data_IF_235533914453
#
_entry.id   IF_235533914453
#
_cell.length_a   1.000
_cell.length_b   1.000
_cell.length_c   1.000
_cell.angle_alpha   90.00
_cell.angle_beta   90.00
_cell.angle_gamma   90.00
#
_symmetry.space_group_name_H-M   'P 1'
#
loop_
_entity.id
_entity.type
_entity.pdbx_description
1 polymer ?
#
# COMPACT_ATOMS: atom_id res chain seq x y z
N UNK A 1 29.38 -23.97 77.54
CA UNK A 1 29.07 -24.87 76.22
C UNK A 1 28.78 -24.24 74.97
N UNK A 2 29.00 -23.95 74.11
CA UNK A 2 28.67 -23.90 72.77
C UNK A 2 27.38 -23.07 72.53
N UNK A 3 27.35 -21.92 71.63
CA UNK A 3 26.33 -21.37 70.98
C UNK A 3 25.65 -21.73 70.05
N UNK A 4 24.40 -20.71 69.71
CA UNK A 4 23.59 -21.33 68.81
C UNK A 4 23.04 -19.37 68.23
N UNK A 5 24.12 -18.80 67.28
CA UNK A 5 23.56 -17.07 66.83
C UNK A 5 23.01 -18.13 65.67
N UNK A 6 21.43 -17.74 65.91
CA UNK A 6 20.72 -18.12 65.07
C UNK A 6 20.93 -16.43 63.24
N UNK A 7 21.64 -17.10 62.08
CA UNK A 7 22.01 -16.33 61.42
C UNK A 7 20.80 -16.61 60.29
N UNK A 8 19.67 -15.02 60.74
CA UNK A 8 18.65 -14.99 59.52
C UNK A 8 19.41 -14.32 58.52
N UNK A 9 19.55 -14.80 57.10
CA UNK A 9 20.08 -14.58 55.52
C UNK A 9 18.83 -14.05 55.36
N UNK A 10 18.57 -12.45 55.28
CA UNK A 10 17.42 -12.03 54.81
C UNK A 10 17.98 -12.05 53.31
N UNK A 11 18.07 -12.75 52.44
CA UNK A 11 17.95 -12.31 50.88
C UNK A 11 17.17 -11.59 50.23
N UNK A 12 17.69 -10.34 50.42
CA UNK A 12 17.20 -9.24 49.34
C UNK A 12 17.57 -9.54 48.32
N UNK A 13 16.78 -10.31 47.27
CA UNK A 13 16.49 -10.47 45.91
C UNK A 13 15.99 -9.50 45.39
N UNK A 14 16.97 -8.29 44.96
CA UNK A 14 16.95 -6.98 44.01
C UNK A 14 16.50 -7.75 42.28
N UNK A 15 15.53 -8.07 42.08
CA UNK A 15 15.09 -8.15 40.72
C UNK A 15 14.91 -6.88 40.43
N UNK A 16 16.46 -6.19 39.44
CA UNK A 16 16.69 -5.38 38.71
C UNK A 16 16.06 -6.49 36.97
N UNK A 17 14.33 -6.14 37.44
CA UNK A 17 13.82 -5.83 35.74
C UNK A 17 14.14 -4.51 35.73
N UNK A 18 15.51 -4.81 34.53
CA UNK A 18 15.23 -3.86 33.66
C UNK A 18 14.30 -3.99 32.71
N UNK A 19 13.10 -3.43 32.76
CA UNK A 19 12.28 -3.01 32.08
C UNK A 19 13.44 -2.23 30.61
N UNK A 20 13.72 -2.83 29.64
CA UNK A 20 14.15 -2.67 28.52
C UNK A 20 13.00 -2.04 27.95
N UNK A 21 12.59 -0.69 28.32
CA UNK A 21 11.48 0.22 26.88
C UNK A 21 12.20 0.06 25.88
N UNK A 22 12.28 -1.21 24.91
CA UNK A 22 12.90 -1.34 23.47
C UNK A 22 12.19 0.12 22.97
N UNK A 23 12.98 1.04 23.16
CA UNK A 23 12.70 2.71 22.54
C UNK A 23 12.50 2.69 20.92
N UNK A 24 11.87 1.72 20.49
CA UNK A 24 11.28 1.45 19.18
C UNK A 24 10.98 2.99 18.62
N UNK A 25 11.91 3.39 17.64
CA UNK A 25 11.65 4.54 17.27
C UNK A 25 9.82 4.01 16.76
N UNK A 26 9.03 5.90 16.92
CA UNK A 26 7.34 5.31 17.08
C UNK A 26 7.28 5.57 15.40
N UNK A 27 7.92 4.47 14.09
CA UNK A 27 7.25 4.27 13.05
C UNK A 27 5.98 5.36 12.59
N UNK A 28 5.94 6.21 12.00
CA UNK A 28 4.53 7.08 11.36
C UNK A 28 4.49 6.78 9.98
N UNK A 29 3.42 6.41 9.51
CA UNK A 29 3.32 6.50 7.99
C UNK A 29 2.40 8.17 7.69
N UNK A 30 2.59 8.22 6.23
CA UNK A 30 2.15 9.65 6.13
C UNK A 30 0.85 10.30 6.59
N UNK A 31 -0.05 8.99 6.52
CA UNK A 31 -1.25 9.15 7.23
C UNK A 31 -1.51 9.74 8.82
N UNK A 32 -0.30 8.78 9.56
CA UNK A 32 0.12 9.25 10.90
C UNK A 32 0.30 10.61 10.95
N UNK A 33 1.52 10.73 10.25
CA UNK A 33 1.94 11.61 10.25
C UNK A 33 1.21 13.43 9.79
N UNK A 34 -0.34 13.00 9.14
CA UNK A 34 -1.11 13.85 8.71
C UNK A 34 -2.36 14.17 9.68
N UNK A 35 -2.85 12.98 10.04
CA UNK A 35 -3.28 13.01 11.71
C UNK A 35 -2.77 13.67 12.70
N UNK A 36 -1.76 13.66 13.11
CA UNK A 36 -0.98 14.35 14.01
C UNK A 36 -0.77 15.78 13.75
N UNK A 37 -1.05 16.43 12.48
CA UNK A 37 -1.39 17.78 12.80
C UNK A 37 -2.66 18.05 12.35
N UNK A 38 -3.34 17.66 12.95
CA UNK A 38 -4.98 17.45 12.78
C UNK A 38 -5.54 17.75 11.38
N UNK A 39 -4.70 17.61 10.11
CA UNK A 39 -5.28 17.42 8.63
C UNK A 39 -5.80 18.63 8.29
N UNK A 40 -4.64 19.60 8.82
CA UNK A 40 -4.77 20.95 8.90
C UNK A 40 -4.68 21.44 6.98
N UNK A 41 -3.64 20.56 6.19
CA UNK A 41 -3.39 20.49 5.06
C UNK A 41 -4.79 20.16 3.87
N UNK A 42 -5.80 19.05 4.58
CA UNK A 42 -6.37 19.48 3.62
C UNK A 42 -8.33 19.84 4.32
N UNK A 43 -8.09 20.60 5.50
CA UNK A 43 -9.20 21.57 5.78
C UNK A 43 -10.10 22.90 4.81
N UNK A 44 -11.13 22.31 5.01
CA UNK A 44 -12.34 23.28 3.42
C UNK A 44 -11.64 22.76 2.23
N UNK A 45 -11.03 21.57 2.15
CA UNK A 45 -10.81 20.90 0.46
C UNK A 45 -11.96 19.92 0.06
N UNK A 46 -12.27 19.72 -0.99
CA UNK A 46 -13.02 18.72 -1.00
C UNK A 46 -12.31 17.24 -1.66
N UNK A 47 -12.08 16.12 -0.91
CA UNK A 47 -10.55 15.47 -0.78
C UNK A 47 -11.65 14.11 -1.74
N UNK A 48 -10.85 13.71 -2.43
CA UNK A 48 -10.94 12.16 -3.30
C UNK A 48 -9.85 12.04 -3.01
N UNK A 49 -10.05 10.05 -2.64
CA UNK A 49 -9.24 9.58 -1.67
C UNK A 49 -8.65 8.00 -3.00
N UNK A 50 -7.34 7.80 -3.27
CA UNK A 50 -7.40 6.67 -3.60
C UNK A 50 -6.56 5.77 -2.28
N UNK A 51 -7.38 4.95 -2.44
CA UNK A 51 -7.08 3.51 -1.54
C UNK A 51 -7.59 2.64 -1.56
N UNK A 52 -7.02 1.13 -1.03
CA UNK A 52 -8.06 0.14 -0.83
C UNK A 52 -7.82 -0.65 0.89
N UNK A 53 -7.91 -1.83 1.14
CA UNK A 53 -7.86 -2.38 2.20
C UNK A 53 -6.10 -1.82 3.02
N UNK A 54 -4.85 -1.54 2.02
CA UNK A 54 -3.58 -1.38 2.57
C UNK A 54 -3.70 -0.10 3.20
N UNK A 55 -4.53 0.54 2.75
CA UNK A 55 -4.56 2.12 2.60
C UNK A 55 -5.36 2.30 4.60
N UNK A 56 -4.28 2.00 5.45
CA UNK A 56 -4.75 2.15 7.26
C UNK A 56 -3.37 2.73 7.89
N UNK A 57 -3.92 3.19 8.97
CA UNK A 57 -3.10 4.03 9.59
C UNK A 57 -2.15 2.94 10.52
N UNK A 58 -1.25 3.44 11.34
CA UNK A 58 -0.13 2.48 12.18
C UNK A 58 -1.02 1.73 13.04
N UNK A 59 -2.51 1.67 13.89
CA UNK A 59 -3.19 1.37 14.29
C UNK A 59 -3.94 0.62 13.68
N UNK A 60 -4.20 0.19 12.33
CA UNK A 60 -4.78 -0.78 11.47
C UNK A 60 -6.30 0.03 10.71
N UNK A 61 -6.52 1.71 11.32
CA UNK A 61 -8.06 2.21 11.26
C UNK A 61 -7.58 2.81 9.60
N UNK A 62 -8.55 2.37 8.90
CA UNK A 62 -8.75 2.41 7.31
C UNK A 62 -8.81 4.01 6.99
N UNK A 63 -7.93 4.79 6.18
CA UNK A 63 -7.41 6.36 5.95
C UNK A 63 -8.85 7.11 5.74
N UNK A 64 -9.95 6.37 4.65
CA UNK A 64 -11.02 6.82 4.37
C UNK A 64 -11.76 7.37 5.69
N UNK A 65 -11.79 6.30 7.02
CA UNK A 65 -12.46 6.06 8.01
C UNK A 65 -11.67 7.91 9.02
N UNK A 66 -9.96 7.76 8.92
CA UNK A 66 -10.30 8.85 9.72
C UNK A 66 -9.80 10.17 8.85
N UNK A 67 -10.06 10.21 7.31
CA UNK A 67 -10.20 11.91 6.67
C UNK A 67 -11.63 12.25 6.79
N UNK A 68 -12.73 10.69 7.13
CA UNK A 68 -13.93 11.11 7.04
C UNK A 68 -14.62 11.64 9.01
N UNK A 69 -13.85 11.32 9.72
CA UNK A 69 -14.52 11.83 11.07
C UNK A 69 -12.96 12.82 11.26
N UNK A 70 -12.13 13.21 10.55
CA UNK A 70 -11.57 14.32 10.66
C UNK A 70 -12.26 15.80 10.53
N UNK A 71 -12.26 16.80 11.55
CA UNK A 71 -13.19 17.91 11.68
C UNK A 71 -12.23 18.93 10.15
N UNK A 72 -13.63 19.44 10.09
CA UNK A 72 -13.01 20.17 8.71
C UNK A 72 -12.56 19.74 7.19
N UNK A 73 -12.24 18.33 7.70
CA UNK A 73 -11.80 17.43 6.08
C UNK A 73 -13.33 16.84 5.31
N UNK A 74 -13.59 17.47 4.06
CA UNK A 74 -14.67 16.64 3.60
C UNK A 74 -14.21 15.34 2.49
N UNK A 75 -14.65 14.43 2.82
CA UNK A 75 -14.42 13.47 2.01
C UNK A 75 -15.52 13.22 0.73
N UNK A 76 -15.24 13.09 -0.39
CA UNK A 76 -16.51 13.47 -1.12
C UNK A 76 -16.51 12.00 -2.39
N UNK A 77 -15.57 11.26 -2.61
CA UNK A 77 -15.00 10.28 -3.59
C UNK A 77 -13.69 9.61 -3.14
N UNK A 78 -13.93 8.23 -3.16
CA UNK A 78 -13.07 7.23 -3.32
C UNK A 78 -13.05 6.55 -4.63
N UNK A 79 -12.01 6.30 -4.63
CA UNK A 79 -11.10 5.51 -5.84
C UNK A 79 -10.57 4.79 -5.76
N UNK A 80 -10.94 3.30 -6.06
CA UNK A 80 -10.29 2.11 -5.87
C UNK A 80 -9.43 1.26 -6.94
N UNK A 81 -8.32 1.32 -6.63
CA UNK A 81 -7.36 0.13 -8.17
C UNK A 81 -7.56 -0.92 -8.12
N UNK A 82 -6.95 -1.80 -8.38
CA UNK A 82 -7.04 -3.31 -8.58
C UNK A 82 -7.65 -3.83 -7.17
N UNK A 83 -8.77 -5.10 -7.03
CA UNK A 83 -9.42 -5.08 -6.47
C UNK A 83 -10.23 -4.14 -5.21
N UNK A 84 -9.92 -2.75 -5.91
CA UNK A 84 -11.43 -1.88 -5.55
C UNK A 84 -10.88 -1.33 -3.73
N UNK A 85 -11.45 -0.85 -3.36
CA UNK A 85 -11.78 0.40 -2.55
C UNK A 85 -11.66 -0.68 -0.76
N UNK A 86 -12.73 -1.82 -1.17
CA UNK A 86 -13.15 -2.58 0.02
C UNK A 86 -12.52 -4.05 -0.16
N UNK A 87 -11.92 -3.86 -0.86
CA UNK A 87 -11.09 -5.82 -1.47
C UNK A 87 -12.38 -6.62 -1.48
N UNK A 88 -13.10 -6.41 -1.81
CA UNK A 88 -14.44 -7.23 -2.30
C UNK A 88 -14.68 -7.53 -3.69
N UNK A 89 -13.96 -7.60 -4.89
CA UNK A 89 -13.47 -7.57 -5.60
C UNK A 89 -12.12 -8.98 -6.06
N UNK A 90 -12.25 -10.22 -6.56
CA UNK A 90 -11.46 -11.07 -7.04
C UNK A 90 -10.98 -10.28 -8.40
N UNK A 91 -9.18 -11.05 -8.39
CA UNK A 91 -8.91 -10.43 -9.93
C UNK A 91 -9.20 -11.09 -10.99
N UNK A 92 -10.27 -12.04 -11.08
CA UNK A 92 -10.72 -13.01 -12.03
C UNK A 92 -12.33 -12.49 -12.35
N UNK A 93 -12.97 -11.99 -11.06
CA UNK A 93 -14.25 -11.90 -11.49
C UNK A 93 -14.32 -10.31 -11.74
N UNK A 94 -14.39 -10.59 -13.29
CA UNK A 94 -15.47 -9.82 -13.90
C UNK A 94 -16.78 -10.27 -13.36
N UNK A 95 -17.65 -9.03 -12.18
CA UNK A 95 -18.97 -9.36 -11.59
C UNK A 95 -19.03 -9.96 -10.55
N UNK A 96 -19.24 -8.98 -9.70
CA UNK A 96 -20.31 -8.81 -8.42
C UNK A 96 -20.43 -7.53 -7.41
N UNK A 97 -19.41 -7.36 -7.01
CA UNK A 97 -18.92 -6.39 -5.86
C UNK A 97 -18.87 -4.93 -6.30
N UNK A 98 -17.43 -4.26 -6.82
CA UNK A 98 -17.23 -3.20 -6.94
C UNK A 98 -17.28 -2.75 -8.66
N UNK A 99 -18.75 -2.44 -8.70
CA UNK A 99 -19.18 -1.63 -9.85
C UNK A 99 -18.03 -1.20 -10.65
N UNK A 100 -17.48 -1.50 -12.18
CA UNK A 100 -16.69 -0.95 -13.00
C UNK A 100 -17.18 0.71 -13.36
N UNK A 101 -15.99 1.60 -13.39
CA UNK A 101 -16.33 2.94 -13.99
C UNK A 101 -17.10 3.81 -13.35
N UNK A 102 -18.05 4.78 -13.92
CA UNK A 102 -19.01 5.80 -13.32
C UNK A 102 -20.08 4.96 -13.20
N UNK A 103 -19.91 3.69 -12.51
CA UNK A 103 -21.90 2.95 -12.56
C UNK A 103 -22.74 4.02 -11.59
N UNK A 104 -23.69 4.24 -12.45
CA UNK A 104 -25.34 5.43 -12.14
C UNK A 104 -26.10 3.94 -11.42
N UNK A 105 -26.70 4.60 -10.13
CA UNK A 105 -27.79 4.22 -9.51
C UNK A 105 -29.19 4.41 -10.88
N UNK A 106 -30.40 3.70 -10.52
CA UNK A 106 -31.47 3.72 -10.85
C UNK A 106 -32.26 4.95 -11.68
N UNK A 107 -31.45 6.11 -11.03
CA UNK A 107 -31.63 7.43 -11.12
C UNK A 107 -30.78 7.94 -12.01
N UNK A 108 -29.88 7.55 -12.10
CA UNK A 108 -28.59 8.39 -13.26
C UNK A 108 -27.52 8.78 -12.53
N UNK A 109 -27.51 8.79 -10.79
CA UNK A 109 -26.49 9.36 -10.37
C UNK A 109 -25.19 7.94 -9.84
N UNK A 110 -23.93 9.24 -9.75
CA UNK A 110 -22.67 8.20 -9.30
C UNK A 110 -23.04 6.97 -8.22
N UNK A 111 -22.82 5.89 -8.22
CA UNK A 111 -23.27 5.05 -7.31
C UNK A 111 -22.74 5.00 -5.78
N UNK A 112 -23.35 5.44 -4.53
CA UNK A 112 -22.52 5.52 -3.28
C UNK A 112 -22.65 4.04 -2.73
N UNK A 113 -20.90 3.99 -1.87
CA UNK A 113 -20.74 2.90 -1.17
C UNK A 113 -22.00 2.99 0.27
N UNK A 114 -22.81 1.63 0.29
CA UNK A 114 -24.12 1.77 1.39
C UNK A 114 -23.23 1.60 2.58
N UNK A 115 -22.18 1.02 3.25
CA UNK A 115 -21.39 1.66 4.31
C UNK A 115 -21.34 2.83 4.72
N UNK A 116 -20.78 4.09 3.61
CA UNK A 116 -20.42 4.86 4.13
C UNK A 116 -20.93 6.25 3.65
N UNK A 117 -21.96 5.98 2.16
CA UNK A 117 -22.55 6.66 1.83
C UNK A 117 -21.89 7.61 0.67
N UNK A 118 -20.53 7.24 0.52
CA UNK A 118 -19.43 8.00 -0.16
C UNK A 118 -19.48 7.66 -1.71
N UNK A 119 -19.02 8.16 -2.63
CA UNK A 119 -19.23 8.04 -4.18
C UNK A 119 -17.92 7.29 -4.23
N UNK A 120 -17.89 5.88 -4.81
CA UNK A 120 -16.71 5.03 -5.33
C UNK A 120 -16.95 5.12 -6.52
N UNK A 121 -15.18 4.83 -6.87
CA UNK A 121 -15.24 4.90 -8.28
C UNK A 121 -13.92 3.80 -8.72
N UNK A 122 -14.17 3.11 -9.65
CA UNK A 122 -12.89 1.89 -10.06
C UNK A 122 -11.90 2.33 -10.87
N UNK A 123 -11.11 2.17 -10.49
CA UNK A 123 -9.76 2.89 -11.30
C UNK A 123 -9.03 1.85 -11.86
N UNK A 124 -10.11 0.59 -12.65
CA UNK A 124 -9.33 -0.12 -13.19
C UNK A 124 -10.23 -0.95 -14.40
N UNK A 125 -9.87 -1.99 -15.18
CA UNK A 125 -10.12 -2.30 -16.59
C UNK A 125 -9.82 -1.30 -17.51
N UNK A 126 -11.37 -0.57 -18.02
CA UNK A 126 -11.39 0.05 -19.18
C UNK A 126 -10.87 1.19 -18.85
N UNK A 127 -11.37 1.66 -17.45
CA UNK A 127 -10.76 2.78 -16.37
C UNK A 127 -9.64 3.32 -15.96
N UNK A 128 -8.79 3.02 -15.98
CA UNK A 128 -7.54 3.11 -15.31
C UNK A 128 -6.48 4.71 -14.71
N UNK A 129 -7.09 5.69 -15.69
CA UNK A 129 -6.70 7.23 -15.71
C UNK A 129 -8.41 7.53 -14.91
N UNK A 130 -8.09 7.95 -14.01
CA UNK A 130 -9.54 9.12 -13.53
C UNK A 130 -10.34 10.17 -14.68
N UNK A 131 -11.67 9.87 -15.12
CA UNK A 131 -11.90 11.00 -15.93
C UNK A 131 -12.32 12.22 -15.29
N UNK A 132 -12.04 13.23 -16.24
CA UNK A 132 -12.14 14.59 -16.14
C UNK A 132 -13.66 15.13 -14.74
N UNK A 133 -14.38 13.99 -15.54
CA UNK A 133 -16.20 13.96 -14.74
C UNK A 133 -15.87 13.08 -12.97
N UNK A 134 -15.10 12.57 -13.35
CA UNK A 134 -14.83 11.62 -11.74
C UNK A 134 -14.59 12.17 -10.85
N UNK A 135 -13.20 13.43 -11.60
CA UNK A 135 -12.63 14.66 -10.91
C UNK A 135 -13.51 15.55 -10.56
N UNK A 136 -14.69 16.02 -11.11
CA UNK A 136 -15.78 17.02 -10.24
C UNK A 136 -15.90 16.79 -8.97
N UNK A 137 -15.91 18.07 -8.20
CA UNK A 137 -16.38 18.61 -6.98
C UNK A 137 -15.21 17.90 -6.28
N UNK A 138 -13.64 18.18 -6.76
CA UNK A 138 -12.63 17.33 -6.05
C UNK A 138 -11.50 18.48 -5.97
N UNK A 139 -11.07 18.81 -4.76
CA UNK A 139 -9.84 19.59 -4.90
C UNK A 139 -8.92 19.25 -4.62
N UNK A 140 -8.53 18.01 -3.89
CA UNK A 140 -7.52 17.63 -4.34
C UNK A 140 -7.36 15.90 -3.55
N UNK A 141 -6.81 15.67 -4.56
CA UNK A 141 -6.52 13.62 -5.15
C UNK A 141 -5.80 13.32 -3.88
N UNK A 142 -5.90 12.06 -2.78
CA UNK A 142 -4.82 12.40 -1.50
C UNK A 142 -4.69 10.62 -2.05
N UNK A 143 -3.65 9.90 -1.85
CA UNK A 143 -3.31 8.91 -2.44
C UNK A 143 -2.25 8.18 -1.13
N UNK A 144 -3.51 6.94 -0.92
CA UNK A 144 -2.58 6.30 0.24
C UNK A 144 -2.79 4.53 -0.21
N UNK A 145 -2.00 3.96 -0.19
CA UNK A 145 -1.56 2.65 -1.30
C UNK A 145 -0.66 2.10 -0.40
N UNK A 146 -0.89 0.97 -0.45
CA UNK A 146 0.91 0.15 0.17
C UNK A 146 1.25 -0.63 -1.43
N UNK A 147 1.95 -0.51 -1.66
CA UNK A 147 2.48 -1.22 -2.46
C UNK A 147 4.02 -1.83 -2.42
N UNK A 148 4.37 -2.66 -2.77
CA UNK A 148 5.45 -3.92 -2.99
C UNK A 148 7.13 -3.37 -3.66
N UNK A 149 7.35 -2.51 -4.18
CA UNK A 149 8.62 -1.98 -4.26
C UNK A 149 8.62 -2.67 -5.86
N UNK A 150 7.34 -3.50 -6.61
CA UNK A 150 8.04 -4.10 -7.46
C UNK A 150 6.94 -3.06 -8.74
N UNK A 151 8.04 -3.07 -10.19
CA UNK A 151 7.25 -2.61 -10.98
C UNK A 151 6.07 -2.52 -11.75
N UNK A 152 5.79 -3.81 -11.77
CA UNK A 152 4.67 -4.55 -12.49
C UNK A 152 3.70 -4.60 -11.12
N UNK A 153 3.46 -4.53 -9.83
CA UNK A 153 2.68 -4.11 -9.16
C UNK A 153 1.80 -2.29 -9.63
N UNK A 154 0.60 -3.27 -10.14
CA UNK A 154 -0.11 -1.90 -10.35
C UNK A 154 -0.56 -0.29 -10.15
N UNK A 155 -0.36 -0.67 -8.84
CA UNK A 155 -0.50 0.79 -7.65
C UNK A 155 -0.07 2.04 -7.95
N UNK A 156 1.49 1.57 -8.46
CA UNK A 156 2.23 2.77 -8.88
C UNK A 156 1.80 3.27 -10.22
N UNK A 157 1.36 2.15 -11.21
CA UNK A 157 1.01 3.16 -12.40
C UNK A 157 -0.62 3.81 -12.21
N UNK A 158 -1.45 3.15 -11.35
CA UNK A 158 -2.52 4.21 -10.58
C UNK A 158 -2.25 5.49 -10.13
N UNK A 159 -1.11 5.57 -9.34
CA UNK A 159 -1.17 6.74 -8.91
C UNK A 159 -0.10 7.69 -9.95
N UNK A 160 0.33 7.11 -10.84
CA UNK A 160 0.87 8.83 -11.85
C UNK A 160 -0.28 8.74 -12.95
N UNK A 161 -1.51 7.73 -13.41
CA UNK A 161 -2.39 8.27 -14.08
C UNK A 161 -3.48 9.16 -13.20
N UNK A 162 -3.25 9.06 -11.80
CA UNK A 162 -4.08 9.59 -11.58
C UNK A 162 -3.03 11.23 -11.30
N UNK A 163 -1.85 11.12 -10.96
CA UNK A 163 -1.17 12.93 -11.49
C UNK A 163 -1.20 13.44 -12.49
N UNK A 164 -1.04 12.43 -13.61
CA UNK A 164 -1.76 13.00 -14.71
C UNK A 164 -3.70 13.53 -15.30
N UNK A 165 -4.03 12.79 -14.56
CA UNK A 165 -5.01 13.53 -14.56
C UNK A 165 -5.97 14.78 -13.97
N UNK A 166 -4.91 14.74 -13.06
CA UNK A 166 -4.71 15.44 -11.69
C UNK A 166 -4.28 16.96 -11.94
N UNK A 167 -3.00 17.10 -12.85
CA UNK A 167 -2.21 17.69 -13.83
C UNK A 167 -3.15 18.45 -14.65
N UNK A 168 -4.00 17.83 -15.79
CA UNK A 168 -4.89 18.17 -16.42
C UNK A 168 -6.25 19.00 -16.25
N UNK A 169 -6.67 18.38 -14.82
CA UNK A 169 -8.05 19.01 -14.43
C UNK A 169 -7.11 20.90 -13.60
N UNK A 170 -5.92 20.92 -12.93
CA UNK A 170 -5.38 21.54 -12.10
C UNK A 170 -5.60 21.49 -10.86
N UNK A 171 -5.91 19.91 -10.18
CA UNK A 171 -6.67 20.09 -9.26
C UNK A 171 -5.05 19.50 -8.49
N UNK A 172 -5.10 19.68 -6.79
CA UNK A 172 -3.73 19.07 -6.28
C UNK A 172 -3.45 17.34 -5.99
N UNK A 173 -2.13 16.98 -6.45
CA UNK A 173 -2.63 15.38 -5.65
C UNK A 173 -1.26 15.60 -4.18
N UNK A 174 -1.93 14.58 -3.24
CA UNK A 174 -1.03 14.49 -2.05
C UNK A 174 -0.59 13.31 -1.61
N UNK A 175 0.64 12.32 -1.53
CA UNK A 175 0.96 11.43 -1.25
C UNK A 175 1.16 11.18 0.25
N UNK A 176 0.34 10.22 0.32
CA UNK A 176 0.88 9.68 2.07
C UNK A 176 1.70 9.02 1.87
N UNK A 177 3.11 8.77 2.25
CA UNK A 177 4.46 8.35 1.77
C UNK A 177 4.06 7.06 3.05
N UNK A 178 4.48 5.62 2.07
CA UNK A 178 4.24 4.39 2.48
C UNK A 178 6.09 3.92 2.76
N UNK A 179 6.37 2.63 3.60
CA UNK A 179 7.52 1.92 3.47
C UNK A 179 7.36 1.20 2.21
N UNK A 180 8.50 0.99 1.17
CA UNK A 180 8.87 0.07 -0.07
C UNK A 180 9.23 -0.73 1.23
N UNK A 181 8.54 -2.05 0.87
CA UNK A 181 8.41 -3.45 1.64
C UNK A 181 10.29 -4.11 1.71
N UNK A 182 11.21 -3.63 0.37
CA UNK A 182 11.85 -4.11 0.07
C UNK A 182 13.20 -2.98 0.59
N UNK A 183 12.40 -2.50 0.90
CA UNK A 183 13.62 -0.79 1.15
C UNK A 183 13.97 -0.07 0.30
N UNK A 184 14.38 1.18 0.68
CA UNK A 184 14.44 2.13 -0.71
C UNK A 184 16.49 2.09 -1.18
N UNK A 185 16.75 1.15 -1.02
CA UNK A 185 18.36 1.30 -1.49
C UNK A 185 18.64 -0.04 -2.58
N UNK A 186 17.69 -1.17 -2.25
CA UNK A 186 17.81 -2.08 -3.21
C UNK A 186 17.13 -1.32 -4.98
N UNK A 187 18.28 -1.99 -5.89
CA UNK A 187 17.66 -1.38 -7.49
C UNK A 187 17.92 -2.30 -8.14
N UNK A 188 16.92 -3.38 -8.78
CA UNK A 188 17.76 -4.33 -9.83
C UNK A 188 16.55 -4.94 -10.99
N UNK A 189 16.97 -5.46 -11.85
CA UNK A 189 16.34 -6.26 -12.89
C UNK A 189 16.30 -5.07 -14.38
N UNK A 190 16.16 -5.15 -15.78
CA UNK A 190 16.26 -4.16 -16.50
C UNK A 190 15.05 -2.81 -16.43
N UNK A 191 15.37 -1.98 -16.26
CA UNK A 191 14.54 -0.82 -16.95
C UNK A 191 13.84 -1.38 -18.35
N UNK A 192 12.16 -1.13 -18.77
CA UNK A 192 11.72 -1.69 -20.30
C UNK A 192 12.59 -1.14 -20.92
N UNK A 193 12.79 -1.71 -22.17
CA UNK A 193 13.93 -1.74 -23.05
C UNK A 193 13.97 -2.48 -23.82
N UNK A 194 14.31 -1.93 -25.72
CA UNK A 194 14.35 -2.71 -26.92
C UNK A 194 13.07 -2.27 -27.49
N UNK A 195 13.42 -2.41 -28.75
CA UNK A 195 12.55 -1.75 -29.83
C UNK A 195 11.27 -2.73 -29.65
N UNK A 196 10.17 -1.68 -29.95
CA UNK A 196 8.55 -2.39 -29.70
C UNK A 196 8.32 -2.31 -28.39
N UNK A 197 9.11 -2.21 -27.29
CA UNK A 197 8.88 -1.91 -25.95
C UNK A 197 8.07 -1.01 -25.82
N UNK A 198 6.63 -0.70 -25.00
CA UNK A 198 5.73 0.04 -25.55
C UNK A 198 5.36 0.27 -23.90
N UNK A 199 4.78 1.27 -23.05
CA UNK A 199 4.35 1.10 -22.33
C UNK A 199 3.12 0.25 -21.63
N UNK A 200 3.36 -0.30 -20.65
CA UNK A 200 1.55 -0.73 -20.32
C UNK A 200 1.66 -0.60 -19.09
N UNK A 201 -0.18 -1.12 -18.48
CA UNK A 201 0.00 -0.55 -16.90
C UNK A 201 1.06 -1.39 -15.92
N UNK A 202 1.29 -2.80 -16.40
CA UNK A 202 2.03 -3.09 -15.40
C UNK A 202 3.69 -2.96 -15.54
N UNK A 203 4.15 -2.27 -16.70
CA UNK A 203 5.30 -1.59 -17.08
C UNK A 203 5.18 -0.02 -17.24
N UNK A 204 4.60 0.65 -16.43
CA UNK A 204 3.89 2.62 -17.30
C UNK A 204 5.32 3.44 -17.39
N UNK A 205 6.71 3.03 -15.89
CA UNK A 205 7.38 4.22 -15.98
C UNK A 205 8.55 3.60 -16.24
N UNK A 206 9.36 4.17 -17.24
CA UNK A 206 11.49 3.97 -17.42
C UNK A 206 11.67 3.76 -16.24
N UNK A 207 11.45 2.87 -15.24
CA UNK A 207 11.91 2.45 -14.17
C UNK A 207 12.74 0.99 -13.90
N UNK A 208 13.61 0.69 -13.03
CA UNK A 208 14.11 -0.88 -13.02
C UNK A 208 13.06 -1.77 -12.36
N UNK A 209 13.16 -2.95 -12.26
CA UNK A 209 11.70 -3.78 -11.97
C UNK A 209 12.08 -3.92 -10.38
N UNK A 210 12.82 -3.95 -9.26
CA UNK A 210 12.88 -2.98 -8.70
C UNK A 210 13.68 -2.02 -8.37
N UNK A 211 12.65 -1.04 -8.04
CA UNK A 211 12.70 0.57 -8.25
C UNK A 211 13.63 1.29 -6.98
N UNK A 212 13.71 0.81 -5.83
CA UNK A 212 14.27 1.10 -4.85
C UNK A 212 13.34 2.74 -4.51
N UNK A 213 12.24 3.03 -4.32
CA UNK A 213 11.87 4.63 -3.90
C UNK A 213 11.05 3.95 -3.10
N UNK A 214 10.53 4.72 -1.91
CA UNK A 214 9.17 5.06 -1.66
C UNK A 214 8.22 5.47 -2.46
N UNK A 215 6.67 5.33 -2.51
CA UNK A 215 5.91 5.68 -3.06
C UNK A 215 5.53 7.05 -3.39
N UNK A 216 6.15 8.09 -2.23
CA UNK A 216 6.31 9.22 -2.52
C UNK A 216 7.50 10.29 -2.97
N UNK A 217 8.43 8.76 -2.94
CA UNK A 217 9.49 9.36 -3.82
C UNK A 217 9.39 9.16 -5.42
N UNK A 218 8.76 8.14 -5.67
CA UNK A 218 8.48 7.54 -6.61
C UNK A 218 7.57 8.79 -7.49
N UNK A 219 6.63 9.25 -6.75
CA UNK A 219 5.58 10.29 -6.94
C UNK A 219 6.39 11.54 -7.39
N UNK A 220 7.59 11.61 -6.70
CA UNK A 220 8.44 12.72 -7.37
C UNK A 220 9.27 12.75 -8.54
N UNK A 221 9.67 11.46 -8.46
CA UNK A 221 10.22 11.21 -9.90
C UNK A 221 9.29 10.86 -11.61
N UNK A 222 8.01 10.55 -10.83
CA UNK A 222 6.76 10.74 -12.05
C UNK A 222 6.90 12.43 -12.22
N UNK A 223 6.49 13.13 -11.70
CA UNK A 223 6.13 14.66 -11.17
C UNK A 223 7.63 15.47 -12.08
N UNK A 224 8.35 15.11 -12.35
CA UNK A 224 9.97 15.33 -12.34
C UNK A 224 9.98 15.34 -14.13
N UNK A 225 10.12 14.02 -14.35
CA UNK A 225 10.82 12.86 -14.96
C UNK A 225 9.76 12.62 -16.16
N UNK A 226 8.57 12.53 -15.56
CA UNK A 226 7.59 11.36 -16.26
C UNK A 226 6.77 12.21 -17.21
N UNK A 227 5.82 13.06 -16.36
CA UNK A 227 4.54 13.90 -16.88
C UNK A 227 5.14 15.03 -17.54
N UNK A 228 4.16 14.66 -19.27
CA UNK A 228 4.51 16.52 -19.92
C UNK A 228 3.96 17.46 -19.08
N UNK A 229 3.54 17.54 -17.88
CA UNK A 229 2.96 18.44 -17.50
C UNK A 229 3.37 18.67 -16.23
N UNK A 230 3.83 18.92 -14.76
CA UNK A 230 4.00 18.61 -13.26
C UNK A 230 2.43 18.80 -13.03
N UNK A 231 1.95 18.03 -12.24
CA UNK A 231 0.75 18.21 -11.11
C UNK A 231 1.40 19.03 -9.58
N UNK A 232 0.22 19.77 -9.53
CA UNK A 232 1.08 20.69 -7.81
C UNK A 232 0.61 19.08 -7.06
N UNK A 233 2.36 18.46 -6.64
CA UNK A 233 2.37 17.40 -5.78
C UNK A 233 2.24 17.88 -4.41
N UNK A 234 2.10 17.21 -3.48
CA UNK A 234 2.95 17.57 -2.03
C UNK A 234 2.79 16.06 -1.89
N UNK A 235 3.93 15.70 -0.87
CA UNK A 235 4.44 14.60 -0.12
C UNK A 235 4.45 14.70 1.60
N UNK A 236 3.41 13.87 1.85
CA UNK A 236 3.20 13.81 3.41
C UNK A 236 4.79 12.73 3.69
N UNK A 237 5.62 13.13 4.24
CA UNK A 237 6.48 11.81 4.69
C UNK A 237 6.25 11.19 5.62
N UNK A 238 6.78 9.77 5.87
CA UNK A 238 6.64 9.23 6.80
C UNK A 238 7.66 9.52 7.64
N UNK A 239 7.57 9.21 8.97
CA UNK A 239 8.74 9.52 10.26
C UNK A 239 9.47 8.58 11.21
N UNK A 240 10.86 8.34 10.83
CA UNK A 240 11.43 7.20 11.19
C UNK A 240 11.85 6.15 10.07
N UNK A 241 11.01 6.28 9.24
CA UNK A 241 12.02 5.82 8.55
C UNK A 241 13.31 6.35 7.36
N UNK A 242 14.22 5.23 7.68
CA UNK A 242 15.26 5.50 6.49
C UNK A 242 15.65 4.38 5.46
N UNK A 243 16.15 4.68 4.11
CA UNK A 243 16.45 3.68 3.19
C UNK A 243 16.47 2.32 3.92
N UNK A 244 17.31 1.94 4.21
CA UNK A 244 17.58 0.75 4.31
C UNK A 244 16.54 -0.12 5.39
N UNK A 245 15.29 0.10 5.73
CA UNK A 245 14.35 -0.58 6.40
C UNK A 245 13.50 -1.52 5.76
N UNK A 246 13.26 -2.57 6.11
CA UNK A 246 12.73 -2.98 4.88
C UNK A 246 11.01 -3.00 6.08
N UNK A 247 10.35 -3.67 5.47
CA UNK A 247 8.62 -3.72 6.27
C UNK A 247 9.00 -4.02 7.53
N UNK A 248 9.33 -5.37 7.61
CA UNK A 248 9.53 -5.73 8.96
C UNK A 248 10.44 -5.05 10.19
N UNK A 249 11.13 -3.98 9.72
CA UNK A 249 11.77 -3.08 10.72
C UNK A 249 10.88 -1.95 11.39
N UNK A 250 9.74 -1.85 10.44
CA UNK A 250 8.84 -0.89 10.95
C UNK A 250 7.88 -1.40 12.53
N UNK A 251 7.69 -2.20 12.34
CA UNK A 251 7.24 -3.06 13.67
C UNK A 251 5.54 -2.82 13.51
N UNK A 252 5.15 -2.38 12.54
CA UNK A 252 3.91 -2.50 12.05
C UNK A 252 2.94 -3.63 11.31
N UNK A 253 1.68 -4.12 11.74
CA UNK A 253 0.83 -4.87 10.89
C UNK A 253 0.89 -4.93 9.12
N UNK A 254 1.09 -5.81 8.27
CA UNK A 254 0.60 -6.07 7.01
C UNK A 254 -0.71 -5.78 7.06
N UNK A 255 -1.10 -5.31 6.47
CA UNK A 255 -2.30 -5.58 5.88
C UNK A 255 -2.36 -6.01 4.22
N UNK A 256 -2.90 -6.88 3.88
CA UNK A 256 -2.94 -7.53 2.41
C UNK A 256 -2.99 -6.65 1.40
N UNK A 257 -1.98 -6.68 0.40
CA UNK A 257 -1.77 -5.64 -0.72
C UNK A 257 -2.66 -6.39 -2.13
N UNK A 258 -2.97 -7.73 -1.84
CA UNK A 258 -4.04 -7.83 -2.95
C UNK A 258 -3.70 -9.84 -2.37
N UNK A 259 -4.83 -10.47 -2.64
CA UNK A 259 -5.28 -11.33 -2.73
C UNK A 259 -3.89 -12.74 -2.47
N UNK A 260 -3.09 -12.71 -3.20
CA UNK A 260 -1.77 -12.98 -3.51
C UNK A 260 -0.20 -12.66 -2.93
N UNK A 261 -0.88 -11.53 -1.67
CA UNK A 261 0.24 -10.94 -0.82
C UNK A 261 -0.39 -10.41 -0.12
N UNK A 262 -1.00 -11.65 1.19
CA UNK A 262 -1.45 -11.79 2.31
C UNK A 262 -0.13 -11.17 3.15
N UNK A 263 1.17 -11.49 3.41
CA UNK A 263 1.85 -10.68 4.51
C UNK A 263 3.11 -10.33 3.80
N UNK A 264 3.99 -9.34 4.37
CA UNK A 264 4.76 -8.69 4.20
C UNK A 264 5.98 -9.75 3.04
N UNK A 265 6.50 -10.43 3.51
CA UNK A 265 7.23 -11.13 2.88
C UNK A 265 7.66 -11.77 1.82
N UNK A 266 5.88 -11.71 0.92
CA UNK A 266 5.50 -12.43 0.06
C UNK A 266 6.05 -11.15 -1.34
N UNK A 267 6.26 -10.07 -0.66
CA UNK A 267 6.70 -8.80 -1.86
C UNK A 267 8.08 -9.17 -1.92
N UNK A 268 8.97 -10.11 -1.43
CA UNK A 268 10.25 -10.43 -1.59
C UNK A 268 10.34 -12.04 -3.11
N UNK A 269 9.36 -12.80 -2.72
CA UNK A 269 8.83 -13.97 -3.64
C UNK A 269 8.62 -13.24 -4.96
N UNK A 270 7.46 -12.30 -4.57
CA UNK A 270 6.82 -11.38 -6.16
C UNK A 270 8.20 -11.30 -6.93
N UNK A 271 8.56 -10.27 -5.88
CA UNK A 271 9.76 -9.71 -7.26
C UNK A 271 10.66 -10.69 -7.68
N UNK A 272 10.69 -11.88 -6.61
CA UNK A 272 12.28 -13.22 -7.55
C UNK A 272 10.94 -13.85 -8.65
N UNK A 273 9.65 -14.49 -8.46
CA UNK A 273 9.28 -14.55 -9.48
C UNK A 273 8.09 -14.46 -9.93
N UNK A 274 7.67 -13.45 -9.59
CA UNK A 274 6.39 -12.93 -10.40
C UNK A 274 6.45 -12.84 -11.82
N UNK A 275 7.42 -12.55 -12.14
CA UNK A 275 7.44 -12.49 -13.79
C UNK A 275 7.50 -13.81 -14.62
N UNK A 276 7.53 -15.08 -13.78
CA UNK A 276 7.69 -16.02 -14.50
C UNK A 276 5.97 -17.01 -14.87
N UNK A 277 4.94 -16.07 -13.74
CA UNK A 277 3.28 -16.29 -14.43
C UNK A 277 3.66 -15.51 -15.97
N UNK A 278 4.33 -14.67 -16.37
CA UNK A 278 3.83 -13.99 -17.54
C UNK A 278 4.62 -15.00 -19.03
N UNK A 279 5.27 -15.52 -18.46
CA UNK A 279 6.02 -16.51 -19.27
C UNK A 279 5.10 -18.34 -19.10
N UNK A 280 3.74 -18.05 -18.89
CA UNK A 280 3.80 -19.74 -18.60
C UNK A 280 3.87 -20.58 -17.23
N UNK A 281 4.58 -20.25 -17.07
CA UNK A 281 5.12 -20.83 -15.77
C UNK A 281 4.59 -20.51 -14.58
N UNK A 282 4.39 -21.48 -13.20
CA UNK A 282 4.27 -21.55 -12.19
C UNK A 282 4.96 -20.13 -11.36
N UNK A 283 4.48 -19.39 -10.64
CA UNK A 283 5.57 -18.21 -9.92
C UNK A 283 5.28 -18.63 -8.71
N UNK A 284 4.35 -19.61 -8.09
CA UNK A 284 4.09 -19.71 -6.60
C UNK A 284 3.02 -19.27 -6.00
N UNK A 285 2.40 -18.10 -7.22
CA UNK A 285 0.72 -17.44 -6.73
C UNK A 285 -0.08 -18.58 -6.85
N UNK A 286 -0.95 -17.88 -5.99
CA UNK A 286 -2.44 -19.32 -6.11
C UNK A 286 -3.48 -18.52 -6.65
N UNK A 287 -4.48 -19.29 -7.12
CA UNK A 287 -5.49 -18.75 -7.53
C UNK A 287 -7.08 -18.06 -5.99
N UNK A 288 -6.22 -18.98 -4.87
CA UNK A 288 -7.27 -18.40 -3.85
C UNK A 288 -6.74 -17.42 -2.65
N UNK A 289 -5.29 -17.11 -2.98
CA UNK A 289 -4.63 -16.27 -2.26
C UNK A 289 -4.35 -16.79 -1.13
N UNK A 290 -4.86 -17.83 -1.04
CA UNK A 290 -5.08 -18.55 0.75
C UNK A 290 -3.31 -19.33 0.53
N UNK A 291 -2.90 -19.73 2.12
CA UNK A 291 -2.14 -20.42 2.18
C UNK A 291 -2.06 -21.98 2.22
N UNK A 292 -1.38 -22.51 1.80
CA UNK A 292 -1.16 -24.26 1.69
C UNK A 292 -0.28 -24.92 2.58
N UNK A 293 -1.18 -25.63 3.27
CA UNK A 293 -0.05 -26.73 4.16
C UNK A 293 0.67 -28.01 3.49
N UNK A 294 2.16 -27.72 3.49
CA UNK A 294 2.80 -28.86 3.03
C UNK A 294 2.63 -30.01 3.56
N UNK A 295 2.90 -31.33 3.38
CA UNK A 295 3.26 -32.45 3.61
C UNK A 295 3.61 -32.30 5.37
N UNK A 296 4.69 -31.99 5.32
CA UNK A 296 5.29 -31.88 6.57
C UNK A 296 4.67 -30.80 7.17
N UNK A 297 3.38 -30.40 7.14
CA UNK A 297 2.79 -29.04 8.38
C UNK A 297 3.56 -27.90 8.13
N UNK A 298 3.95 -27.52 6.86
CA UNK A 298 4.86 -26.26 6.80
C UNK A 298 3.30 -25.45 5.84
N UNK A 299 3.50 -24.34 6.73
CA UNK A 299 2.78 -23.30 5.83
C UNK A 299 3.16 -22.52 5.15
N UNK A 300 2.82 -21.97 3.48
CA UNK A 300 3.11 -22.37 2.33
C UNK A 300 1.90 -20.55 1.61
N UNK A 301 3.28 -19.48 1.87
CA UNK A 301 2.08 -18.67 1.61
C UNK A 301 2.31 -18.44 -0.01
N UNK A 302 1.48 -17.80 -0.99
CA UNK A 302 2.02 -17.34 -2.19
C UNK A 302 3.56 -16.63 -2.42
N UNK A 303 3.98 -16.76 -3.53
CA UNK A 303 5.38 -16.86 -3.54
C UNK A 303 6.39 -17.48 -2.46
N UNK A 304 6.12 -18.11 -1.82
CA UNK A 304 7.43 -18.93 -0.59
C UNK A 304 7.37 -20.16 -1.39
N UNK A 305 8.42 -19.57 -2.15
CA UNK A 305 9.34 -20.80 -3.18
C UNK A 305 10.41 -21.62 -2.38
N UNK A 306 10.73 -21.20 -1.05
CA UNK A 306 11.44 -21.95 -0.32
C UNK A 306 10.65 -22.78 0.57
N UNK A 307 9.42 -23.45 0.32
CA UNK A 307 8.73 -24.39 0.78
C UNK A 307 8.87 -25.46 -0.29
N UNK A 308 9.26 -25.29 -1.48
CA UNK A 308 9.11 -26.02 -2.42
C UNK A 308 10.60 -26.66 -2.59
N UNK A 309 11.81 -26.60 -1.62
CA UNK A 309 12.91 -27.82 -1.48
C UNK A 309 12.72 -29.07 -0.82
N UNK A 310 11.51 -28.72 -0.03
CA UNK A 310 10.79 -30.03 0.44
C UNK A 310 9.75 -30.85 0.06
N UNK A 311 9.15 -30.70 -1.69
CA UNK A 311 8.32 -31.28 -2.29
C UNK A 311 9.49 -32.07 -2.98
N UNK A 312 9.46 -33.62 -2.37
CA UNK A 312 10.25 -34.36 -2.85
C UNK A 312 9.74 -35.30 -4.35
N UNK A 313 10.94 -34.85 -5.22
CA UNK A 313 10.68 -34.98 -6.23
C UNK A 313 10.31 -36.55 -6.87
#
# INVERSE_FOLDING_TARGET
MVGKVALSLLVLGSTFASAQETNRPSFQLGIDVLADRGFRELKGKKVGLVTNPSGVDGQGVPSWRRLREASGVNLVALYGPEHGVFGRVGAVDKVSGEKHGEDRNHDGKISKDEETGIRVFSLYGDTRKPTQKMLEGVDVMVYDLQDVGCRSYTYISTLGLVMEAAAEKGIEVMVLDRPNPLGSFRVEGPRPQGEGVLPSFIGQYDIPYVYGLTIGELAKWINEVHLRRPCRLSVVPMKGWTQKMTWEDTGLKWVATSPNIPVSRCARGYVATGFFGELGVSNGANPTGVPTTGLDGTVIQPFDIFALENVDA
#
